data_IF_901240240125
#
_entry.id   IF_901240240125
#
_cell.length_a   1.000
_cell.length_b   1.000
_cell.length_c   1.000
_cell.angle_alpha   90.00
_cell.angle_beta   90.00
_cell.angle_gamma   90.00
#
_symmetry.space_group_name_H-M   'P 1'
#
loop_
_entity.id
_entity.type
_entity.pdbx_description
1 polymer ?
#
# COMPACT_ATOMS: atom_id res chain seq x y z
N UNK A 1 16.14 18.55 -0.21
CA UNK A 1 15.46 17.98 0.60
C UNK A 1 13.28 18.72 -0.49
N UNK A 2 12.76 17.14 -0.88
CA UNK A 2 11.54 17.39 -1.07
C UNK A 2 10.71 18.68 -0.36
N UNK A 3 10.25 19.48 -1.37
CA UNK A 3 9.50 20.87 -1.16
C UNK A 3 7.98 20.48 -1.53
N UNK A 4 6.85 21.09 -0.89
CA UNK A 4 5.71 21.20 -1.98
C UNK A 4 5.42 20.84 -2.60
N UNK A 5 6.03 21.27 -3.37
CA UNK A 5 5.90 21.02 -5.31
C UNK A 5 6.36 19.65 -5.82
N UNK A 6 6.70 19.15 -4.87
CA UNK A 6 7.47 17.34 -5.20
C UNK A 6 6.02 16.35 -4.93
N UNK A 7 6.21 15.30 -5.62
CA UNK A 7 5.36 14.11 -5.33
C UNK A 7 6.25 12.90 -4.21
N UNK A 8 5.98 12.46 -3.40
CA UNK A 8 6.75 10.81 -3.49
C UNK A 8 5.96 10.28 -3.12
N UNK A 9 6.79 9.06 -4.34
CA UNK A 9 5.67 7.47 -4.27
C UNK A 9 6.78 6.82 -3.52
N UNK A 10 5.98 5.98 -2.64
CA UNK A 10 7.02 5.04 -1.74
C UNK A 10 6.49 4.01 -2.02
N UNK A 11 7.49 2.44 -2.08
CA UNK A 11 7.32 1.03 -1.82
C UNK A 11 7.83 0.75 -0.91
N UNK A 12 7.64 0.70 0.38
CA UNK A 12 8.32 0.38 1.57
C UNK A 12 8.26 -1.59 1.47
N UNK A 13 9.53 -1.61 2.48
CA UNK A 13 9.40 -2.92 3.01
C UNK A 13 8.18 -3.51 3.41
N UNK A 14 7.27 -4.68 2.72
CA UNK A 14 6.06 -5.07 3.49
C UNK A 14 6.14 -5.61 4.83
N UNK A 15 5.43 -5.03 6.17
CA UNK A 15 5.81 -5.71 7.16
C UNK A 15 5.82 -7.16 7.23
N UNK A 16 5.23 -7.87 6.72
CA UNK A 16 5.21 -9.50 6.59
C UNK A 16 6.35 -9.90 6.23
N UNK A 17 7.18 -9.00 5.59
CA UNK A 17 8.64 -9.81 4.82
C UNK A 17 10.05 -9.70 6.01
N UNK A 18 9.89 -8.71 6.67
CA UNK A 18 10.92 -8.21 7.95
C UNK A 18 11.00 -9.68 9.20
N UNK A 19 10.36 -10.28 9.01
CA UNK A 19 10.56 -11.39 10.00
C UNK A 19 11.18 -12.70 10.07
N UNK A 20 11.44 -13.11 8.81
CA UNK A 20 12.32 -14.34 8.45
C UNK A 20 13.87 -13.79 7.87
N UNK A 21 14.97 -15.20 8.56
CA UNK A 21 15.99 -15.01 8.82
C UNK A 21 16.64 -14.72 7.19
N UNK A 22 15.85 -13.97 6.01
CA UNK A 22 16.78 -13.98 5.29
C UNK A 22 16.28 -12.59 4.42
N UNK A 23 16.99 -11.53 5.39
CA UNK A 23 16.32 -10.03 5.03
C UNK A 23 16.80 -9.64 3.91
N UNK A 24 15.86 -9.58 2.78
CA UNK A 24 15.34 -8.96 1.79
C UNK A 24 16.08 -7.60 1.68
N UNK A 25 15.96 -6.67 3.06
CA UNK A 25 16.38 -5.56 3.13
C UNK A 25 17.35 -5.37 4.20
N UNK A 26 18.21 -4.90 4.29
CA UNK A 26 19.69 -4.90 4.96
C UNK A 26 19.17 -4.45 6.03
N UNK A 27 18.03 -3.66 6.47
CA UNK A 27 18.13 -3.12 7.79
C UNK A 27 16.09 -3.43 7.75
N UNK A 28 15.38 -3.99 8.12
CA UNK A 28 13.71 -3.37 8.79
C UNK A 28 13.90 -2.12 8.81
N UNK A 29 12.09 -1.55 8.08
CA UNK A 29 12.26 -0.62 8.48
C UNK A 29 11.33 -0.25 9.68
N UNK A 30 11.49 0.12 11.00
CA UNK A 30 11.16 0.49 12.00
C UNK A 30 9.56 1.46 11.66
N UNK A 31 8.44 0.39 11.76
CA UNK A 31 7.13 1.10 11.40
C UNK A 31 6.94 2.39 12.31
N UNK A 32 7.36 2.96 13.15
CA UNK A 32 6.94 3.89 14.25
C UNK A 32 7.80 5.13 13.67
N UNK A 33 9.29 4.87 13.08
CA UNK A 33 9.98 5.64 12.55
C UNK A 33 9.25 5.94 11.04
N UNK A 34 9.11 5.12 10.45
CA UNK A 34 8.24 5.39 9.19
C UNK A 34 6.86 6.13 9.28
N UNK A 35 6.07 6.01 10.30
CA UNK A 35 4.55 6.78 10.56
C UNK A 35 5.17 8.22 10.99
N UNK A 36 5.84 8.15 11.94
CA UNK A 36 6.77 9.49 12.62
C UNK A 36 7.41 10.52 10.74
N UNK A 37 7.72 9.48 10.27
CA UNK A 37 8.43 10.70 8.78
C UNK A 37 7.32 10.98 7.59
N UNK A 38 6.01 9.96 8.13
CA UNK A 38 4.93 10.73 7.37
C UNK A 38 4.39 11.42 8.12
N UNK A 39 4.30 12.00 8.97
CA UNK A 39 3.51 12.82 9.73
C UNK A 39 4.57 14.34 9.85
N UNK A 40 5.70 13.69 9.64
CA UNK A 40 6.98 15.44 8.84
C UNK A 40 6.18 15.36 7.61
N UNK A 41 5.76 14.52 6.40
CA UNK A 41 5.62 14.82 4.92
C UNK A 41 4.24 15.98 5.64
N UNK A 42 3.46 15.51 6.27
CA UNK A 42 2.01 15.90 6.23
C UNK A 42 1.96 17.07 6.95
N UNK A 43 3.05 17.61 7.96
CA UNK A 43 3.84 18.67 8.52
C UNK A 43 3.62 19.93 7.53
N UNK A 44 4.56 19.08 6.50
CA UNK A 44 5.15 19.92 5.15
C UNK A 44 4.29 20.31 4.32
N UNK A 45 2.86 19.84 4.41
CA UNK A 45 2.28 20.00 3.07
C UNK A 45 3.15 19.01 1.56
N UNK A 46 3.47 18.47 1.89
CA UNK A 46 4.11 17.52 0.83
C UNK A 46 3.32 16.54 -0.02
N UNK A 47 3.26 16.37 -1.34
CA UNK A 47 2.27 15.14 -1.36
C UNK A 47 3.01 13.75 -1.98
N UNK A 48 2.58 12.75 -1.51
CA UNK A 48 2.78 11.89 -1.28
C UNK A 48 2.40 10.30 -1.64
N UNK A 49 2.54 8.99 -2.14
CA UNK A 49 1.18 8.30 -2.21
C UNK A 49 2.00 6.73 -1.80
N UNK A 50 1.50 5.62 -1.33
CA UNK A 50 2.25 4.69 -0.61
C UNK A 50 1.46 3.80 -0.96
N UNK A 51 2.48 3.03 -2.11
CA UNK A 51 2.46 0.99 -2.00
C UNK A 51 2.07 0.19 -0.84
N UNK A 52 1.26 -0.10 -0.28
CA UNK A 52 1.30 -1.10 1.17
C UNK A 52 0.63 -2.44 0.92
N UNK A 53 0.85 -3.03 2.38
CA UNK A 53 0.30 -4.44 2.49
C UNK A 53 -0.67 -4.79 2.40
N UNK A 54 -1.82 -5.29 1.61
CA UNK A 54 -3.20 -5.36 1.23
C UNK A 54 -3.73 -7.03 2.23
N UNK A 55 -4.51 -7.84 1.16
CA UNK A 55 -5.30 -8.57 1.90
C UNK A 55 -5.67 -9.97 0.81
N UNK A 56 -5.52 -11.08 0.98
CA UNK A 56 -6.36 -11.90 0.31
C UNK A 56 -7.16 -12.70 0.93
N UNK A 57 -8.04 -12.70 0.20
CA UNK A 57 -9.75 -13.10 0.64
C UNK A 57 -9.85 -12.59 1.97
N UNK A 58 -10.18 -13.43 2.86
CA UNK A 58 -10.30 -12.63 4.96
C UNK A 58 -8.66 -12.52 5.09
N UNK A 59 -7.65 -12.99 4.93
CA UNK A 59 -6.20 -12.26 5.85
C UNK A 59 -5.67 -11.27 4.96
N UNK A 60 -5.49 -10.73 6.34
CA UNK A 60 -4.65 -9.07 6.09
C UNK A 60 -3.17 -9.15 5.77
N UNK A 61 -2.38 -8.73 5.74
CA UNK A 61 -1.21 -8.75 5.98
C UNK A 61 -0.70 -7.40 6.43
N UNK A 62 0.72 -7.11 7.17
CA UNK A 62 1.30 -6.10 7.86
C UNK A 62 -0.60 -5.18 8.75
N UNK A 63 0.37 -4.31 9.08
CA UNK A 63 -0.90 -3.13 10.14
C UNK A 63 -0.94 -2.17 9.28
N UNK A 64 -2.20 -1.82 8.88
CA UNK A 64 -2.91 -0.54 8.71
C UNK A 64 -2.06 0.90 9.00
N UNK A 65 -1.87 1.81 8.26
CA UNK A 65 -1.40 2.83 8.41
C UNK A 65 -1.87 4.19 9.61
N UNK A 66 -1.59 4.33 10.53
CA UNK A 66 -2.21 4.58 11.38
C UNK A 66 -3.61 6.10 10.73
N UNK A 67 -4.72 6.05 11.25
CA UNK A 67 -5.81 6.71 11.09
C UNK A 67 -5.63 7.97 11.25
N UNK A 68 -4.51 8.71 12.23
CA UNK A 68 -4.18 10.11 12.57
C UNK A 68 -3.29 10.41 11.33
N UNK A 69 -2.66 9.76 10.68
CA UNK A 69 -2.07 10.57 9.10
C UNK A 69 -2.92 10.81 8.24
N UNK A 70 -4.43 10.90 8.14
CA UNK A 70 -5.26 11.33 7.79
C UNK A 70 -5.94 10.68 6.44
N UNK A 71 -4.92 9.71 6.08
CA UNK A 71 -4.72 9.16 4.34
C UNK A 71 -6.05 8.33 3.87
N UNK A 72 -5.76 8.82 2.41
CA UNK A 72 -7.13 8.23 1.61
C UNK A 72 -6.50 6.82 1.14
N UNK A 73 -7.59 5.34 1.38
CA UNK A 73 -6.84 4.21 1.29
C UNK A 73 -7.74 4.00 -0.26
N UNK A 74 -7.23 3.44 -1.01
CA UNK A 74 -7.42 2.67 -2.17
C UNK A 74 -7.01 1.25 -2.09
N UNK A 75 -8.47 0.00 -2.40
CA UNK A 75 -8.45 -1.11 -2.19
C UNK A 75 -7.75 -1.11 -3.85
N UNK A 76 -7.11 -1.88 -4.39
CA UNK A 76 -6.71 -2.02 -5.85
C UNK A 76 -7.32 -3.94 -5.97
N UNK A 77 -7.94 -4.32 -6.62
CA UNK A 77 -7.72 -6.05 -6.96
C UNK A 77 -6.99 -6.12 -7.80
N UNK A 78 -6.00 -7.05 -7.40
CA UNK A 78 -4.73 -7.36 -7.63
C UNK A 78 -5.21 -8.63 -9.07
N UNK A 79 -6.00 -9.44 -8.81
CA UNK A 79 -6.41 -10.94 -9.10
C UNK A 79 -6.25 -11.90 -8.24
N UNK A 80 -5.84 -13.07 -8.82
CA UNK A 80 -5.86 -14.45 -8.41
C UNK A 80 -4.50 -14.64 -7.15
N UNK A 81 -4.65 -14.79 -6.03
CA UNK A 81 -3.11 -15.69 -5.04
C UNK A 81 -2.93 -16.53 -6.08
N UNK A 82 -1.29 -16.84 -6.50
CA UNK A 82 -0.67 -17.66 -7.30
C UNK A 82 -0.67 -19.01 -6.18
N UNK A 83 -0.37 -18.79 -4.89
CA UNK A 83 -0.75 -19.89 -3.58
C UNK A 83 -1.72 -20.66 -3.67
N UNK A 84 -2.86 -20.05 -3.30
CA UNK A 84 -4.19 -19.89 -3.16
C UNK A 84 -4.69 -20.25 -4.24
N UNK A 85 -4.21 -20.38 -5.85
CA UNK A 85 -4.18 -21.22 -7.04
C UNK A 85 -3.56 -22.42 -6.61
N UNK A 86 -2.26 -22.79 -6.50
CA UNK A 86 -1.54 -23.77 -6.51
C UNK A 86 -2.60 -24.62 -5.67
N UNK A 87 -3.02 -24.24 -4.81
CA UNK A 87 -3.85 -25.08 -3.42
C UNK A 87 -5.35 -25.13 -3.83
N UNK A 88 -6.09 -24.98 -5.42
CA UNK A 88 -6.96 -24.84 -5.69
C UNK A 88 -8.18 -24.04 -5.53
N UNK A 89 -7.44 -23.08 -4.09
CA UNK A 89 -8.47 -21.78 -4.25
C UNK A 89 -8.49 -20.62 -5.15
N UNK A 90 -9.40 -19.69 -5.07
CA UNK A 90 -9.96 -19.03 -6.27
C UNK A 90 -9.85 -17.74 -5.01
N UNK A 91 -9.14 -17.38 -3.99
CA UNK A 91 -9.01 -16.10 -3.25
C UNK A 91 -8.25 -14.91 -4.50
N UNK A 92 -8.91 -13.89 -4.00
CA UNK A 92 -8.65 -12.84 -4.66
C UNK A 92 -8.02 -11.83 -4.20
N UNK A 93 -6.57 -10.96 -4.50
CA UNK A 93 -5.57 -10.40 -3.74
C UNK A 93 -5.80 -8.89 -3.93
N UNK A 94 -6.36 -8.49 -2.87
CA UNK A 94 -6.25 -6.30 -2.70
C UNK A 94 -5.15 -6.30 -2.16
N UNK A 95 -4.20 -5.33 -2.97
CA UNK A 95 -3.09 -4.77 -2.45
C UNK A 95 -3.88 -2.89 -2.15
N UNK A 96 -2.98 -2.40 -0.86
CA UNK A 96 -3.37 -0.99 -0.74
C UNK A 96 -2.93 0.34 -1.19
N UNK A 97 -3.48 0.96 -1.69
CA UNK A 97 -2.81 2.45 -2.14
C UNK A 97 -3.37 3.28 -1.14
N UNK A 98 -2.31 3.89 -0.11
CA UNK A 98 -2.77 5.23 0.56
C UNK A 98 -1.76 6.89 -0.13
N UNK A 99 -2.92 7.72 -0.15
CA UNK A 99 -2.86 9.28 -0.75
C UNK A 99 -2.85 9.64 0.37
N UNK A 100 -1.99 11.07 0.30
CA UNK A 100 -2.11 11.71 1.26
C UNK A 100 -3.06 13.01 1.34
N UNK A 101 -3.43 13.72 2.28
CA UNK A 101 -4.71 14.71 2.20
C UNK A 101 -4.12 15.79 0.93
N UNK A 102 -2.53 16.19 1.05
CA UNK A 102 -2.37 17.22 0.37
C UNK A 102 -1.94 16.76 -1.22
N UNK A 103 -1.92 15.24 -1.73
CA UNK A 103 -1.53 15.06 -2.65
C UNK A 103 -3.67 14.87 -3.04
N UNK A 104 -4.63 14.62 -2.62
CA UNK A 104 -5.71 15.02 -2.71
C UNK A 104 -6.29 16.14 -3.38
N UNK A 105 -5.73 17.55 -2.08
CA UNK A 105 -6.43 18.59 -2.56
C UNK A 105 -5.67 19.18 -3.75
N UNK A 106 -4.73 18.30 -4.69
CA UNK A 106 -4.22 19.00 -5.78
C UNK A 106 -4.95 18.96 -7.15
N UNK A 107 -5.81 17.30 -6.55
CA UNK A 107 -6.43 16.89 -7.78
C UNK A 107 -7.84 16.73 -6.95
N UNK A 108 -8.83 17.26 -7.35
CA UNK A 108 -10.05 17.18 -6.22
C UNK A 108 -10.84 16.63 -7.64
N UNK A 109 -10.57 15.17 -7.31
CA UNK A 109 -11.15 13.82 -8.00
C UNK A 109 -11.79 12.96 -7.44
N UNK A 110 -13.79 12.96 -7.66
CA UNK A 110 -13.62 11.63 -6.32
C UNK A 110 -12.90 10.26 -6.50
N UNK A 111 -12.48 10.06 -5.91
CA UNK A 111 -11.30 8.79 -5.44
C UNK A 111 -12.21 7.93 -4.94
N UNK A 112 -12.12 6.59 -5.86
CA UNK A 112 -13.08 5.36 -4.91
C UNK A 112 -12.34 4.67 -4.18
N UNK A 113 -13.32 3.92 -3.26
CA UNK A 113 -12.72 3.14 -2.00
C UNK A 113 -11.81 1.79 -2.71
N UNK A 114 -12.27 1.20 -3.68
CA UNK A 114 -11.82 0.35 -4.45
C UNK A 114 -11.91 0.27 -5.94
N UNK A 115 -10.73 -0.32 -6.24
CA UNK A 115 -10.44 -0.34 -8.04
C UNK A 115 -10.31 -1.72 -8.05
N UNK A 116 -11.39 -2.41 -9.29
CA UNK A 116 -11.21 -3.83 -9.64
C UNK A 116 -10.42 -3.40 -11.35
N UNK A 117 -9.16 -3.45 -11.24
CA UNK A 117 -8.82 -3.96 -12.47
C UNK A 117 -8.91 -5.34 -13.09
N UNK A 118 -9.91 -5.29 -14.31
CA UNK A 118 -10.04 -6.76 -14.60
C UNK A 118 -8.79 -7.39 -15.35
N UNK A 119 -8.48 -8.14 -14.13
CA UNK A 119 -7.01 -8.86 -14.92
C UNK A 119 -7.43 -9.53 -16.29
N UNK A 120 -6.32 -9.28 -17.15
CA UNK A 120 -6.24 -9.99 -18.66
C UNK A 120 -5.63 -11.45 -17.55
N UNK A 121 -6.09 -12.39 -16.58
CA UNK A 121 -5.70 -12.78 -15.97
C UNK A 121 -5.14 -14.51 -17.26
N UNK A 122 -4.72 -14.42 -17.60
CA UNK A 122 -4.49 -15.88 -18.71
C UNK A 122 -4.58 -17.40 -17.71
N UNK A 123 -5.44 -18.21 -18.00
CA UNK A 123 -5.01 -19.15 -17.52
C UNK A 123 -4.49 -20.75 -17.90
N UNK A 124 -3.82 -21.04 -16.94
CA UNK A 124 -2.87 -22.45 -18.05
C UNK A 124 -3.73 -23.56 -18.23
N UNK A 125 -4.30 -23.52 -19.21
CA UNK A 125 -5.47 -24.31 -19.93
C UNK A 125 -4.48 -25.45 -20.17
#
# INVERSE_FOLDING_TARGET
MATEEDLIYMDPPYQGTCKNKDPRYLSGVLYEQFVSNLEYLNEKNIAYLISYDGKTGNKSYGKDLPASLGLHKIMIEVGRSTQSTLLGNKDITYEALYLSESLINKFPTELPEIVSLKPKQLELI
#
